data_IF_809664368471
#
_entry.id   IF_809664368471
#
_cell.length_a   1.000
_cell.length_b   1.000
_cell.length_c   1.000
_cell.angle_alpha   90.00
_cell.angle_beta   90.00
_cell.angle_gamma   90.00
#
_symmetry.space_group_name_H-M   'P 1'
#
loop_
_entity.id
_entity.type
_entity.pdbx_description
1 polymer ?
#
# COMPACT_ATOMS: atom_id res chain seq x y z
N UNK A 1 5.45 -12.60 -18.24
CA UNK A 1 4.45 -12.77 -18.98
C UNK A 1 3.97 -12.06 -20.11
N UNK A 2 4.10 -10.99 -20.16
CA UNK A 2 3.82 -9.67 -21.19
C UNK A 2 5.07 -9.50 -22.64
N UNK A 3 6.17 -10.21 -22.25
CA UNK A 3 7.54 -9.95 -23.10
C UNK A 3 7.18 -10.01 -24.64
N UNK A 4 5.68 -10.90 -24.93
CA UNK A 4 5.96 -10.67 -26.52
C UNK A 4 4.54 -9.46 -26.64
N UNK A 5 3.93 -8.48 -26.06
CA UNK A 5 2.93 -7.77 -26.39
C UNK A 5 3.89 -6.35 -26.37
N UNK A 6 2.92 -5.63 -26.97
CA UNK A 6 3.29 -3.89 -27.07
C UNK A 6 3.33 -3.58 -25.62
N UNK A 7 3.80 -2.30 -25.37
CA UNK A 7 3.87 -1.95 -23.95
C UNK A 7 2.36 -1.17 -23.67
N UNK A 8 1.99 -0.86 -24.25
CA UNK A 8 0.82 0.43 -24.66
C UNK A 8 -0.59 -0.73 -24.46
N UNK A 9 -0.51 -2.33 -25.05
CA UNK A 9 -1.29 -3.16 -25.06
C UNK A 9 -1.34 -3.77 -23.60
N UNK A 10 -0.17 -3.87 -23.20
CA UNK A 10 0.25 -4.56 -21.63
C UNK A 10 -0.25 -3.79 -20.36
N UNK A 11 -0.53 -2.16 -20.65
CA UNK A 11 -1.79 -1.79 -19.92
C UNK A 11 -2.49 -1.76 -20.36
N UNK A 12 -3.63 -1.74 -21.18
CA UNK A 12 -4.55 -1.84 -21.34
C UNK A 12 -5.03 -3.39 -21.13
N UNK A 13 -4.46 -4.41 -21.28
CA UNK A 13 -4.89 -5.31 -20.64
C UNK A 13 -5.20 -5.71 -18.73
N UNK A 14 -4.76 -4.76 -18.51
CA UNK A 14 -5.06 -4.16 -16.81
C UNK A 14 -6.81 -4.07 -17.01
N UNK A 15 -7.40 -4.29 -17.94
CA UNK A 15 -9.01 -4.30 -17.67
C UNK A 15 -9.20 -5.02 -18.77
N UNK A 16 -9.17 -6.58 -17.88
CA UNK A 16 -9.78 -7.49 -18.55
C UNK A 16 -10.75 -7.89 -19.64
N UNK A 17 -11.67 -7.51 -19.36
CA UNK A 17 -13.63 -7.51 -20.17
C UNK A 17 -12.94 -6.62 -21.43
N UNK A 18 -12.31 -5.17 -21.11
CA UNK A 18 -11.84 -4.18 -22.56
C UNK A 18 -11.05 -4.79 -23.39
N UNK A 19 -9.61 -5.75 -22.88
CA UNK A 19 -8.90 -5.93 -23.55
C UNK A 19 -9.76 -7.44 -24.21
N UNK A 20 -10.52 -8.21 -23.95
CA UNK A 20 -10.90 -9.30 -24.36
C UNK A 20 -11.69 -8.73 -25.40
N UNK A 21 -12.88 -8.17 -25.05
CA UNK A 21 -13.56 -7.28 -26.05
C UNK A 21 -12.52 -6.62 -27.88
N UNK A 22 -11.58 -6.06 -27.33
CA UNK A 22 -10.89 -5.33 -28.26
C UNK A 22 -10.07 -6.38 -28.71
N UNK A 23 -9.74 -7.72 -28.19
CA UNK A 23 -8.61 -8.80 -28.77
C UNK A 23 -9.94 -9.43 -29.83
N UNK A 24 -11.02 -9.64 -29.36
CA UNK A 24 -12.22 -10.30 -30.39
C UNK A 24 -12.49 -9.49 -31.27
N UNK A 25 -12.62 -8.50 -31.17
CA UNK A 25 -12.99 -7.64 -32.32
C UNK A 25 -11.71 -7.00 -33.66
N UNK A 26 -10.76 -7.20 -32.82
CA UNK A 26 -9.88 -6.94 -33.78
C UNK A 26 -9.03 -8.40 -34.35
N UNK A 27 -9.39 -9.63 -33.89
CA UNK A 27 -9.31 -10.56 -34.50
C UNK A 27 -10.66 -10.85 -35.89
N UNK A 28 -11.37 -10.88 -35.91
CA UNK A 28 -12.82 -10.17 -36.33
C UNK A 28 -12.43 -9.30 -37.60
N UNK A 29 -11.95 -8.23 -37.40
CA UNK A 29 -11.79 -7.58 -38.50
C UNK A 29 -10.46 -7.22 -39.33
N UNK A 30 -9.33 -8.53 -38.50
CA UNK A 30 -8.32 -9.16 -39.20
C UNK A 30 -8.14 -10.03 -40.13
N UNK A 31 -9.59 -10.82 -40.43
CA UNK A 31 -10.14 -11.80 -41.00
C UNK A 31 -9.95 -11.37 -42.42
N UNK A 32 -9.69 -12.02 -43.99
CA UNK A 32 -9.49 -11.47 -45.23
C UNK A 32 -10.94 -12.14 -45.58
N UNK A 33 -11.80 -12.58 -44.71
CA UNK A 33 -13.15 -12.71 -45.50
C UNK A 33 -14.18 -12.76 -43.50
N UNK A 34 -15.16 -12.00 -43.59
CA UNK A 34 -15.88 -11.94 -43.03
C UNK A 34 -16.83 -12.29 -42.97
N UNK A 35 -17.69 -13.11 -42.26
CA UNK A 35 -19.00 -14.03 -42.72
C UNK A 35 -20.20 -12.89 -41.98
N UNK A 36 -21.30 -13.36 -42.33
CA UNK A 36 -22.41 -12.78 -42.13
C UNK A 36 -23.14 -12.91 -40.24
N UNK A 37 -22.30 -13.66 -39.66
CA UNK A 37 -22.21 -14.37 -38.36
C UNK A 37 -20.66 -13.53 -37.45
N UNK A 38 -19.82 -13.11 -38.24
CA UNK A 38 -18.68 -12.17 -38.26
C UNK A 38 -19.09 -10.68 -37.91
N UNK A 39 -19.80 -10.62 -38.97
CA UNK A 39 -20.72 -8.83 -38.98
C UNK A 39 -21.36 -8.66 -37.77
N UNK A 40 -22.57 -9.89 -37.20
CA UNK A 40 -23.25 -9.46 -36.40
C UNK A 40 -22.49 -9.41 -34.98
N UNK A 41 -21.26 -10.10 -35.02
CA UNK A 41 -20.56 -10.38 -33.49
C UNK A 41 -19.75 -9.13 -33.41
N UNK A 42 -18.94 -9.00 -34.50
CA UNK A 42 -18.23 -7.41 -34.84
C UNK A 42 -19.00 -6.10 -33.99
N UNK A 43 -20.61 -6.03 -34.68
CA UNK A 43 -21.21 -5.37 -34.27
C UNK A 43 -21.69 -4.93 -32.50
N UNK A 44 -22.13 -6.24 -32.04
CA UNK A 44 -22.31 -6.13 -30.84
C UNK A 44 -20.34 -6.14 -29.65
N UNK A 45 -19.71 -6.52 -30.29
CA UNK A 45 -18.31 -5.70 -29.60
C UNK A 45 -17.80 -4.60 -29.65
N UNK A 46 -18.71 -3.98 -31.03
CA UNK A 46 -18.47 -2.36 -31.23
C UNK A 46 -18.95 -1.77 -30.12
N UNK A 47 -20.58 -2.07 -29.65
CA UNK A 47 -21.04 -1.29 -28.63
C UNK A 47 -20.79 -1.84 -27.20
N UNK A 48 -20.20 -3.05 -26.74
CA UNK A 48 -19.48 -3.56 -25.50
C UNK A 48 -18.03 -1.83 -25.46
N UNK A 49 -17.61 -2.04 -26.38
CA UNK A 49 -16.17 -1.43 -26.51
C UNK A 49 -16.38 -0.12 -26.46
N UNK A 50 -17.71 -0.16 -27.32
CA UNK A 50 -17.56 1.91 -26.50
C UNK A 50 -18.14 2.20 -25.36
N UNK A 51 -19.24 1.46 -25.10
CA UNK A 51 -19.74 1.36 -23.22
C UNK A 51 -18.46 1.62 -22.53
N UNK A 52 -17.26 0.72 -23.17
CA UNK A 52 -16.64 0.60 -21.84
C UNK A 52 -15.48 1.87 -21.94
N UNK A 53 -15.85 2.82 -23.04
CA UNK A 53 -14.82 3.88 -23.24
C UNK A 53 -13.64 3.97 -23.94
N UNK A 54 -13.57 1.78 -24.84
CA UNK A 54 -12.87 2.10 -25.25
C UNK A 54 -11.87 2.44 -26.25
N UNK A 55 -12.41 3.32 -27.27
CA UNK A 55 -11.73 4.34 -28.22
C UNK A 55 -10.46 5.17 -27.49
N UNK A 56 -11.15 5.53 -26.20
CA UNK A 56 -9.75 6.36 -25.53
C UNK A 56 -9.30 5.71 -25.12
N UNK A 57 -8.62 4.48 -24.72
CA UNK A 57 -8.32 3.34 -24.24
C UNK A 57 -6.81 3.37 -24.13
N UNK A 58 -6.38 3.75 -25.73
CA UNK A 58 -4.47 4.05 -26.18
C UNK A 58 -4.33 5.29 -25.63
N UNK A 59 -5.31 6.21 -25.64
CA UNK A 59 -5.03 7.38 -24.98
C UNK A 59 -4.59 8.11 -23.40
N UNK A 60 -5.62 7.05 -23.19
CA UNK A 60 -5.26 6.50 -21.31
C UNK A 60 -4.53 5.96 -21.20
N UNK A 61 -4.03 5.06 -21.94
CA UNK A 61 -2.78 4.25 -21.60
C UNK A 61 -1.39 4.82 -21.87
N UNK A 62 -1.28 5.96 -23.06
CA UNK A 62 -0.27 5.97 -23.52
C UNK A 62 0.17 7.57 -22.32
N UNK A 63 -0.73 8.19 -21.39
CA UNK A 63 -1.04 9.37 -21.23
C UNK A 63 -0.67 8.71 -19.26
N UNK A 64 -0.68 7.35 -18.99
CA UNK A 64 -0.23 6.74 -17.73
C UNK A 64 1.21 6.33 -18.04
N UNK A 65 1.57 5.80 -19.27
CA UNK A 65 3.00 5.85 -19.92
C UNK A 65 3.74 7.08 -19.47
N UNK A 66 3.08 7.81 -20.36
CA UNK A 66 4.27 9.29 -20.39
C UNK A 66 4.04 9.67 -18.42
N UNK A 67 3.12 8.98 -17.74
CA UNK A 67 3.24 10.10 -16.24
C UNK A 67 4.27 9.19 -15.79
N UNK A 68 4.31 7.85 -15.79
CA UNK A 68 5.48 7.31 -15.18
C UNK A 68 6.77 6.94 -16.17
N UNK A 69 7.09 7.92 -16.83
CA UNK A 69 8.09 8.01 -17.66
C UNK A 69 8.45 7.40 -18.51
N UNK A 70 7.87 6.76 -19.22
CA UNK A 70 8.30 6.15 -20.19
C UNK A 70 7.60 6.76 -21.51
N UNK A 71 9.00 7.32 -22.35
CA UNK A 71 8.90 8.02 -23.51
C UNK A 71 8.10 7.25 -24.49
N UNK A 72 6.98 8.32 -25.61
CA UNK A 72 5.89 8.08 -26.35
C UNK A 72 6.68 7.03 -27.43
N UNK A 73 7.99 7.11 -27.66
CA UNK A 73 8.62 6.00 -28.86
C UNK A 73 8.32 4.74 -28.61
N UNK A 74 8.62 4.78 -27.44
CA UNK A 74 8.35 2.77 -26.67
C UNK A 74 7.18 2.61 -26.51
N UNK A 75 5.98 3.44 -26.73
CA UNK A 75 4.87 2.59 -26.10
C UNK A 75 4.20 1.91 -27.09
N UNK A 76 4.57 1.65 -28.32
CA UNK A 76 3.83 0.95 -29.55
C UNK A 76 5.15 -0.29 -29.72
N UNK A 77 6.19 0.14 -28.75
CA UNK A 77 7.20 -1.25 -28.81
C UNK A 77 6.94 -2.54 -28.05
N UNK A 78 7.67 -3.58 -28.09
CA UNK A 78 7.77 -4.73 -26.90
C UNK A 78 8.14 -4.67 -25.76
N UNK A 79 7.43 -5.49 -24.91
CA UNK A 79 7.54 -5.70 -23.45
C UNK A 79 9.17 -6.13 -23.48
N UNK A 80 9.32 -7.25 -24.18
CA UNK A 80 11.45 -7.40 -24.21
C UNK A 80 11.80 -6.40 -24.35
N UNK A 81 12.09 -5.73 -25.00
CA UNK A 81 12.56 -4.40 -25.54
C UNK A 81 13.19 -3.49 -24.01
N UNK A 82 12.29 -3.53 -23.09
CA UNK A 82 11.67 -2.73 -22.31
C UNK A 82 12.99 -2.88 -21.42
N UNK A 83 14.02 -1.94 -20.39
CA UNK A 83 14.18 -2.17 -19.61
C UNK A 83 13.91 -2.66 -18.22
N UNK A 84 14.76 -3.50 -17.63
CA UNK A 84 13.68 -4.20 -16.59
C UNK A 84 13.02 -3.72 -15.18
N UNK A 85 13.86 -2.28 -14.95
CA UNK A 85 13.30 -1.19 -14.00
C UNK A 85 12.31 -0.51 -13.97
N UNK A 86 12.22 -0.77 -15.94
CA UNK A 86 10.71 -0.05 -16.49
C UNK A 86 9.93 -0.43 -16.66
N UNK A 87 10.08 -1.90 -16.30
CA UNK A 87 8.80 -3.21 -16.87
C UNK A 87 7.79 -2.92 -15.80
N UNK A 88 8.95 -2.45 -14.65
CA UNK A 88 7.63 -2.21 -13.48
C UNK A 88 6.83 -0.82 -13.09
N UNK A 89 7.76 -0.08 -14.42
CA UNK A 89 6.22 1.21 -14.39
C UNK A 89 5.69 1.05 -15.20
N UNK A 90 5.68 -0.14 -16.20
CA UNK A 90 4.91 -0.41 -17.36
C UNK A 90 3.77 -1.08 -16.36
N UNK A 91 3.89 -1.87 -15.34
CA UNK A 91 2.73 -2.66 -14.69
C UNK A 91 2.17 -1.78 -13.30
N UNK A 92 2.86 -0.91 -13.21
CA UNK A 92 2.02 0.14 -12.43
C UNK A 92 1.21 1.01 -13.18
N UNK A 93 1.47 1.36 -14.05
CA UNK A 93 0.50 1.97 -15.05
C UNK A 93 -0.67 1.36 -15.72
N UNK A 94 -0.70 0.00 -15.78
CA UNK A 94 -1.32 -1.30 -16.02
C UNK A 94 -1.83 -1.12 -14.78
N UNK A 95 -1.78 -1.38 -13.12
CA UNK A 95 -2.70 -1.41 -12.34
C UNK A 95 -3.52 0.04 -12.32
N UNK A 96 -3.04 1.26 -12.47
CA UNK A 96 -3.93 2.07 -12.57
C UNK A 96 -4.16 2.47 -13.84
N UNK A 97 -4.92 1.69 -14.94
CA UNK A 97 -5.85 1.24 -16.06
C UNK A 97 -7.23 1.13 -15.47
N UNK A 98 -6.43 -0.23 -14.86
CA UNK A 98 -8.25 -1.56 -14.49
C UNK A 98 -8.74 -0.31 -13.58
N UNK A 99 -8.50 0.82 -12.59
CA UNK A 99 -9.31 1.82 -12.14
C UNK A 99 -10.26 0.86 -10.96
N UNK A 100 -9.46 -0.22 -10.07
CA UNK A 100 -10.26 -0.88 -9.33
C UNK A 100 -10.37 -0.08 -8.32
N UNK A 101 -11.21 -1.11 -7.09
CA UNK A 101 -12.16 -0.52 -5.77
C UNK A 101 -11.24 -0.56 -4.93
N UNK A 102 -10.30 -1.65 -5.07
CA UNK A 102 -9.10 -1.67 -4.16
C UNK A 102 -8.10 -2.02 -4.68
N UNK A 103 -6.56 -1.00 -3.97
CA UNK A 103 -5.66 -0.72 -5.29
C UNK A 103 -4.34 -1.68 -4.02
N UNK A 104 -3.85 -2.71 -4.15
CA UNK A 104 -2.76 -3.19 -3.34
C UNK A 104 -1.05 -2.27 -3.98
N UNK A 105 -0.60 -1.23 -3.59
CA UNK A 105 0.65 -0.41 -3.91
C UNK A 105 1.77 -0.85 -2.98
N UNK A 106 2.85 -1.90 -3.14
CA UNK A 106 4.26 -2.57 -2.61
C UNK A 106 5.85 -1.69 -3.13
N UNK A 107 5.98 -0.88 -2.43
CA UNK A 107 7.22 0.21 -2.97
C UNK A 107 6.62 0.67 -4.35
N UNK A 108 5.98 1.56 -4.55
CA UNK A 108 5.05 2.39 -5.68
C UNK A 108 6.35 3.33 -6.36
N UNK A 109 7.06 3.71 -5.66
CA UNK A 109 7.97 5.31 -5.92
C UNK A 109 9.27 4.20 -6.03
N UNK A 110 9.57 2.90 -5.40
CA UNK A 110 10.86 2.27 -6.36
C UNK A 110 11.08 2.44 -7.81
N UNK A 111 12.07 2.88 -8.44
CA UNK A 111 12.32 2.99 -10.01
C UNK A 111 11.64 4.59 -10.68
N UNK A 112 10.83 5.28 -9.74
CA UNK A 112 10.66 6.52 -10.47
C UNK A 112 11.63 7.69 -9.75
N UNK A 113 11.71 8.14 -10.92
CA UNK A 113 12.08 9.85 -10.83
C UNK A 113 11.50 10.57 -10.12
N UNK A 114 12.06 11.71 -9.48
CA UNK A 114 11.30 12.91 -8.82
C UNK A 114 9.91 13.44 -9.47
N UNK A 115 9.89 13.31 -10.82
CA UNK A 115 8.73 13.77 -11.13
C UNK A 115 7.57 12.80 -11.54
N UNK A 116 8.31 11.75 -12.09
CA UNK A 116 7.11 10.33 -11.97
C UNK A 116 6.58 10.21 -10.97
N UNK A 117 7.53 10.56 -9.85
CA UNK A 117 6.64 10.06 -8.10
C UNK A 117 6.10 11.28 -7.65
N UNK A 118 5.99 12.76 -8.18
CA UNK A 118 4.86 13.58 -8.04
C UNK A 118 3.65 13.33 -8.83
N UNK A 119 3.75 12.86 -9.87
CA UNK A 119 2.67 12.53 -10.87
C UNK A 119 1.86 11.53 -10.29
N UNK A 120 2.43 10.49 -9.82
CA UNK A 120 1.80 9.46 -9.17
C UNK A 120 1.09 10.15 -7.72
N UNK A 121 1.89 10.83 -6.86
CA UNK A 121 1.40 11.14 -5.69
C UNK A 121 -0.14 12.15 -6.22
N UNK A 122 -0.21 12.87 -7.25
CA UNK A 122 -1.40 13.67 -7.87
C UNK A 122 -2.80 12.55 -8.24
N UNK A 123 -1.70 11.65 -9.37
CA UNK A 123 -3.32 10.58 -9.64
C UNK A 123 -3.65 9.41 -8.42
N UNK A 124 -3.38 9.38 -7.58
CA UNK A 124 -3.78 8.31 -6.47
C UNK A 124 -4.36 9.36 -5.38
N UNK A 125 -3.90 10.58 -5.59
CA UNK A 125 -5.05 11.34 -4.45
C UNK A 125 -6.58 12.03 -5.42
N UNK A 126 -6.30 11.96 -6.58
CA UNK A 126 -7.82 12.10 -6.83
C UNK A 126 -8.60 10.76 -7.40
N UNK A 127 -8.17 9.90 -6.97
CA UNK A 127 -8.49 8.14 -7.41
C UNK A 127 -9.39 8.38 -6.35
N UNK A 128 -10.57 8.04 -6.40
CA UNK A 128 -11.99 7.57 -5.37
C UNK A 128 -11.94 5.66 -4.93
N UNK A 129 -11.05 5.31 -4.35
CA UNK A 129 -10.65 4.28 -3.94
C UNK A 129 -9.87 3.39 -2.87
N UNK A 130 -10.12 2.10 -2.63
CA UNK A 130 -9.26 2.15 -1.42
C UNK A 130 -7.71 1.77 -1.38
N UNK A 131 -6.62 2.19 -0.77
CA UNK A 131 -5.81 2.31 -1.04
C UNK A 131 -4.92 1.68 0.38
N UNK A 132 -4.20 0.67 -0.12
CA UNK A 132 -3.47 -0.26 0.54
C UNK A 132 -1.71 -0.22 0.48
N UNK A 133 -0.93 0.85 0.72
CA UNK A 133 0.25 1.10 0.46
C UNK A 133 1.10 0.89 1.46
N UNK A 134 2.79 -0.11 0.84
CA UNK A 134 3.64 0.00 1.76
C UNK A 134 4.97 0.65 1.27
N UNK A 135 5.92 1.64 1.56
CA UNK A 135 6.55 2.25 1.66
C UNK A 135 7.03 2.71 2.40
N UNK A 136 9.15 2.42 1.96
CA UNK A 136 9.53 3.45 2.74
C UNK A 136 9.68 4.90 2.76
N UNK A 137 9.29 5.64 1.77
CA UNK A 137 9.11 7.18 1.48
C UNK A 137 8.39 7.84 2.24
N UNK A 138 8.96 8.54 3.16
CA UNK A 138 7.89 9.21 4.28
C UNK A 138 7.28 10.63 3.56
N UNK A 139 7.91 10.90 2.56
CA UNK A 139 6.92 12.20 1.73
C UNK A 139 6.23 11.45 1.13
N UNK A 140 6.03 10.85 0.21
CA UNK A 140 5.30 9.61 -0.45
C UNK A 140 4.10 9.44 0.27
N UNK A 141 4.38 8.59 1.48
CA UNK A 141 3.46 8.23 2.63
C UNK A 141 2.43 9.71 3.14
N UNK A 142 3.01 10.68 3.57
CA UNK A 142 2.69 11.55 3.96
C UNK A 142 1.73 12.56 2.92
N UNK A 143 2.25 12.39 1.65
CA UNK A 143 1.51 13.07 0.65
C UNK A 143 0.27 12.13 0.19
N UNK A 144 0.14 11.37 0.30
CA UNK A 144 -1.33 10.36 -0.37
C UNK A 144 -1.87 9.55 0.87
N UNK A 145 -1.12 9.05 1.81
CA UNK A 145 -1.92 8.23 2.73
C UNK A 145 -2.98 9.13 3.87
N UNK A 146 -4.20 8.85 4.27
CA UNK A 146 -5.07 9.38 5.34
C UNK A 146 -4.93 8.50 6.87
N UNK A 147 -4.36 7.26 6.75
CA UNK A 147 -4.11 6.62 7.82
C UNK A 147 -3.25 6.10 7.61
N UNK A 148 -2.48 5.16 8.53
CA UNK A 148 -1.31 4.47 8.94
C UNK A 148 -1.36 3.17 9.40
N UNK A 149 -0.83 2.12 8.89
CA UNK A 149 -1.46 1.16 9.66
C UNK A 149 0.20 0.32 10.36
N UNK A 150 0.17 0.44 11.50
CA UNK A 150 1.48 -0.02 12.23
C UNK A 150 1.46 -1.67 12.38
N UNK A 151 1.85 -2.59 11.66
CA UNK A 151 2.06 -4.19 11.78
C UNK A 151 2.96 -4.35 13.02
N UNK A 152 2.92 -4.34 14.34
CA UNK A 152 4.00 -4.99 15.19
C UNK A 152 3.72 -5.97 16.43
N UNK A 153 4.42 -7.34 16.19
CA UNK A 153 4.18 -8.53 16.88
C UNK A 153 3.04 -9.36 16.72
N UNK A 154 2.09 -9.39 15.08
CA UNK A 154 1.07 -10.01 14.84
C UNK A 154 -0.03 -9.12 14.49
N UNK A 155 -0.01 -7.85 15.28
CA UNK A 155 -1.37 -7.17 15.58
C UNK A 155 -1.05 -6.15 14.44
N UNK A 156 -2.33 -5.56 14.07
CA UNK A 156 -2.49 -4.25 13.39
C UNK A 156 -3.13 -3.05 14.10
N UNK A 157 -2.43 -2.13 14.14
CA UNK A 157 -3.05 -0.80 14.98
C UNK A 157 -3.09 0.38 13.30
N UNK A 158 -4.37 1.06 13.52
CA UNK A 158 -4.57 2.17 12.44
C UNK A 158 -4.25 3.18 13.27
N UNK A 159 -4.06 4.25 12.63
CA UNK A 159 -3.82 5.48 13.44
C UNK A 159 -4.65 6.16 12.18
N UNK A 160 -5.39 7.25 12.37
CA UNK A 160 -5.49 8.20 11.57
C UNK A 160 -4.43 9.36 11.41
N UNK A 161 -4.50 9.83 10.29
CA UNK A 161 -3.41 11.01 10.05
C UNK A 161 -2.32 10.93 9.61
N UNK A 162 -1.14 11.62 8.62
CA UNK A 162 -0.54 11.36 8.25
C UNK A 162 0.86 10.58 8.74
N UNK A 163 1.83 10.16 7.99
CA UNK A 163 3.10 9.36 8.74
C UNK A 163 3.35 10.07 10.12
N UNK A 164 3.81 11.83 9.68
CA UNK A 164 4.11 12.21 10.87
C UNK A 164 3.12 12.73 11.98
N UNK A 165 1.74 12.64 12.47
CA UNK A 165 0.78 12.47 13.25
C UNK A 165 0.58 10.90 13.68
N UNK A 166 1.31 10.18 12.91
CA UNK A 166 1.60 8.48 13.31
C UNK A 166 2.81 8.66 14.19
N UNK A 167 4.15 9.15 13.77
CA UNK A 167 5.14 9.08 14.46
C UNK A 167 5.11 9.92 15.68
N UNK A 168 4.43 11.22 16.02
CA UNK A 168 4.32 11.67 16.80
C UNK A 168 3.29 11.17 17.68
N UNK A 169 2.37 10.32 17.35
CA UNK A 169 1.44 9.50 18.40
C UNK A 169 2.37 8.34 19.04
N UNK A 170 2.72 7.73 18.00
CA UNK A 170 3.70 6.57 18.69
C UNK A 170 4.72 7.07 19.56
N UNK A 171 5.60 8.02 19.57
CA UNK A 171 6.75 8.69 20.10
C UNK A 171 6.20 9.28 21.67
N UNK A 172 4.34 9.81 21.46
CA UNK A 172 3.45 10.19 22.64
C UNK A 172 3.25 8.65 23.83
N UNK A 173 2.82 7.47 23.00
CA UNK A 173 2.71 6.05 23.60
C UNK A 173 4.10 5.59 24.03
N UNK A 174 4.88 5.79 23.52
CA UNK A 174 6.58 5.18 24.36
C UNK A 174 7.01 5.96 25.38
N UNK A 175 6.86 7.62 25.55
CA UNK A 175 7.02 8.39 26.37
C UNK A 175 6.36 8.19 27.69
N UNK A 176 5.48 7.93 27.41
CA UNK A 176 4.19 7.46 28.22
C UNK A 176 4.51 5.99 29.23
N UNK A 177 4.50 5.30 28.72
CA UNK A 177 5.28 4.06 28.89
C UNK A 177 6.06 3.62 29.57
N UNK A 178 7.34 4.82 28.91
CA UNK A 178 8.69 4.62 29.56
C UNK A 178 8.32 5.02 31.11
N UNK A 179 7.59 6.52 31.20
CA UNK A 179 7.36 7.38 32.48
C UNK A 179 6.59 6.45 33.63
N UNK A 180 5.49 5.33 32.89
CA UNK A 180 5.05 4.59 33.91
C UNK A 180 5.92 3.10 34.32
N UNK A 181 6.67 3.09 33.47
CA UNK A 181 7.61 1.91 33.77
C UNK A 181 8.57 2.28 34.70
N UNK A 182 8.99 3.47 34.37
CA UNK A 182 9.81 4.15 35.21
C UNK A 182 9.55 4.28 37.20
N UNK A 183 8.16 4.49 37.07
CA UNK A 183 7.58 5.07 38.62
C UNK A 183 7.16 3.89 39.09
N UNK A 184 6.78 2.37 37.93
CA UNK A 184 6.69 0.98 38.76
C UNK A 184 7.58 0.69 39.18
N UNK A 185 8.65 0.60 38.90
CA UNK A 185 10.43 0.48 38.61
C UNK A 185 11.01 1.25 39.95
N UNK A 186 10.75 2.01 40.14
CA UNK A 186 10.96 2.66 41.51
C UNK A 186 9.79 1.85 42.80
N UNK A 187 9.16 2.23 43.15
CA UNK A 187 7.83 1.27 43.63
C UNK A 187 8.06 0.27 44.19
N UNK A 188 8.97 -0.90 42.75
CA UNK A 188 9.12 -2.24 43.02
C UNK A 188 10.50 -1.90 44.43
N UNK A 189 11.74 -1.10 43.60
CA UNK A 189 12.38 -1.02 44.95
C UNK A 189 11.86 -0.89 45.88
N UNK A 190 11.42 0.66 46.26
CA UNK A 190 10.76 0.56 47.60
C UNK A 190 10.20 -0.68 48.46
N UNK A 191 8.96 -0.80 47.83
CA UNK A 191 8.38 -2.49 48.46
C UNK A 191 9.57 -3.63 48.57
N UNK A 192 10.23 -3.63 47.89
CA UNK A 192 11.60 -4.94 47.71
C UNK A 192 12.74 -4.38 48.98
N UNK A 193 12.89 -3.40 49.24
CA UNK A 193 13.64 -2.58 50.34
C UNK A 193 12.80 -2.61 51.52
N UNK A 194 11.55 -2.51 51.91
CA UNK A 194 11.04 -2.67 52.92
C UNK A 194 11.01 -3.77 53.27
N UNK A 195 10.36 -5.09 52.41
CA UNK A 195 10.34 -6.20 52.58
C UNK A 195 11.07 -6.85 53.20
N UNK A 196 12.49 -6.39 52.95
CA UNK A 196 13.84 -6.48 52.92
C UNK A 196 14.27 -6.45 54.46
N UNK A 197 13.83 -5.28 55.05
CA UNK A 197 14.28 -4.56 56.37
C UNK A 197 13.38 -5.31 57.13
N UNK A 198 12.03 -5.32 56.96
CA UNK A 198 11.01 -5.87 57.66
C UNK A 198 10.04 -7.11 58.13
N UNK A 199 11.05 -8.22 57.40
CA UNK A 199 10.36 -9.59 57.29
C UNK A 199 10.45 -10.18 58.49
N UNK A 200 11.81 -10.37 58.87
CA UNK A 200 12.41 -10.68 60.09
C UNK A 200 11.69 -10.06 61.51
N UNK A 201 10.79 -9.14 61.27
CA UNK A 201 10.61 -8.06 62.38
C UNK A 201 8.73 -8.45 63.19
N UNK A 202 8.89 -9.04 63.99
CA UNK A 202 7.52 -9.97 64.44
C UNK A 202 6.22 -8.67 64.68
N UNK A 203 6.82 -7.49 64.88
CA UNK A 203 5.53 -6.50 65.28
C UNK A 203 4.63 -5.64 63.78
N UNK A 204 6.03 -5.90 62.33
CA UNK A 204 5.83 -5.86 61.47
C UNK A 204 6.00 -6.62 60.27
N UNK A 205 5.64 -7.78 60.62
CA UNK A 205 5.55 -9.15 59.33
C UNK A 205 4.15 -8.98 58.74
N UNK A 206 2.97 -8.58 59.22
CA UNK A 206 1.65 -8.45 58.39
C UNK A 206 2.00 -7.64 57.07
N UNK A 207 2.77 -6.11 57.54
CA UNK A 207 2.68 -5.05 56.83
C UNK A 207 3.89 -5.31 55.56
N UNK A 208 4.83 -6.43 55.81
CA UNK A 208 5.95 -6.88 54.93
C UNK A 208 5.25 -7.80 53.82
N UNK A 209 4.14 -8.88 54.53
CA UNK A 209 3.47 -9.82 53.68
C UNK A 209 2.47 -9.15 53.20
N UNK A 210 2.09 -8.14 53.18
CA UNK A 210 0.71 -7.21 52.56
C UNK A 210 1.86 -6.62 51.28
N UNK A 211 2.62 -5.67 51.38
CA UNK A 211 3.36 -5.09 50.64
C UNK A 211 4.39 -6.30 49.65
N UNK A 212 4.37 -7.69 50.20
CA UNK A 212 4.76 -8.20 49.50
C UNK A 212 4.10 -8.91 48.23
N UNK A 213 2.88 -9.13 48.76
CA UNK A 213 1.84 -9.57 47.92
C UNK A 213 1.14 -8.39 46.84
N UNK A 214 1.62 -7.21 47.38
CA UNK A 214 1.65 -5.76 45.96
C UNK A 214 2.70 -6.26 45.20
N UNK A 215 3.80 -6.26 45.33
CA UNK A 215 4.86 -6.53 45.01
C UNK A 215 4.51 -7.61 43.32
N UNK A 216 4.07 -8.58 44.13
CA UNK A 216 3.41 -9.97 42.97
C UNK A 216 2.77 -9.51 42.24
N UNK A 217 1.61 -8.57 42.85
CA UNK A 217 0.87 -7.48 41.30
C UNK A 217 1.58 -6.61 40.24
N UNK A 218 2.56 -5.85 41.08
CA UNK A 218 2.98 -5.24 39.43
C UNK A 218 3.62 -5.50 38.55
N UNK A 219 3.41 -5.54 37.29
CA UNK A 219 3.46 -5.71 36.03
C UNK A 219 4.45 -4.43 35.49
N UNK A 220 5.47 -4.68 34.93
CA UNK A 220 6.17 -3.28 34.02
C UNK A 220 5.58 -4.29 32.72
N UNK A 221 4.86 -3.07 31.99
CA UNK A 221 4.58 -2.99 30.33
C UNK A 221 6.14 -3.41 29.29
N UNK A 222 5.95 -4.16 29.17
CA UNK A 222 6.94 -4.35 27.85
C UNK A 222 7.00 -3.03 26.95
N UNK A 223 8.17 -2.63 27.20
CA UNK A 223 8.56 -1.66 26.01
C UNK A 223 9.33 -2.35 24.51
N UNK A 224 8.42 -2.26 24.05
CA UNK A 224 9.07 -3.27 22.10
C UNK A 224 10.00 -2.19 21.57
N UNK A 225 11.19 -2.24 21.52
CA UNK A 225 12.13 -2.04 21.13
C UNK A 225 11.83 -1.64 19.79
#
# INVERSE_FOLDING_TARGET
AYETSAVIDTVIMGHEELWTVKSERDAIYAKAHISEEDGMRAGELESEFAEMDGYSAEARASELLAGVGIPIEQHYGLMSEVAPGWKLRVLLAQALFSEPDIMLLDEPTNNLDINATRWLENILNERNCTMVIVSHDRHFLNSVCTHMADLDYGEVRIYPGSYDDYMTAATQVTESLQAENAKKKAQITELKAFVSRFSANASKSKQATSRAKQLEKINLAEIKP
#
